data_IF_576241599887
#
_entry.id   IF_576241599887
#
_cell.length_a   1.000
_cell.length_b   1.000
_cell.length_c   1.000
_cell.angle_alpha   90.00
_cell.angle_beta   90.00
_cell.angle_gamma   90.00
#
_symmetry.space_group_name_H-M   'P 1'
#
loop_
_entity.id
_entity.type
_entity.pdbx_description
1 polymer ?
#
# COMPACT_ATOMS: atom_id res chain seq x y z
N UNK A 1 21.01 21.64 -0.39
CA UNK A 1 19.67 21.05 -0.73
C UNK A 1 19.55 19.45 0.22
N UNK A 2 18.57 20.19 1.16
CA UNK A 2 18.07 18.95 2.36
C UNK A 2 17.77 17.68 1.61
N UNK A 3 18.32 15.98 2.40
CA UNK A 3 17.68 15.01 1.90
C UNK A 3 16.71 14.91 2.32
N UNK A 4 15.81 15.15 1.19
CA UNK A 4 14.03 15.32 1.75
C UNK A 4 13.87 13.50 1.76
N UNK A 5 14.01 12.75 3.13
CA UNK A 5 13.70 11.63 3.69
C UNK A 5 12.83 12.11 4.62
N UNK A 6 11.83 10.75 4.46
CA UNK A 6 10.83 10.98 5.65
C UNK A 6 11.07 10.70 6.80
N UNK A 7 11.05 11.76 8.18
CA UNK A 7 11.37 11.14 9.26
C UNK A 7 11.28 10.09 9.69
N UNK A 8 11.98 9.21 10.85
CA UNK A 8 12.08 7.98 11.06
C UNK A 8 10.77 7.48 11.72
N UNK A 9 9.70 8.03 12.70
CA UNK A 9 8.76 7.58 13.11
C UNK A 9 7.97 7.30 12.21
N UNK A 10 7.85 7.86 10.97
CA UNK A 10 7.20 8.50 9.60
C UNK A 10 6.94 7.02 9.00
N UNK A 11 8.39 6.03 9.20
CA UNK A 11 8.41 4.98 8.08
C UNK A 11 7.72 4.26 8.73
N UNK A 12 7.69 2.83 7.54
CA UNK A 12 7.10 1.41 7.98
C UNK A 12 8.22 0.70 8.12
N UNK A 13 8.72 -0.22 9.16
CA UNK A 13 10.10 -1.10 8.71
C UNK A 13 9.71 -2.14 7.92
N UNK A 14 10.80 -2.87 7.55
CA UNK A 14 10.50 -4.02 6.37
C UNK A 14 10.07 -4.99 6.73
N UNK A 15 10.16 -5.35 8.06
CA UNK A 15 9.38 -6.74 8.73
C UNK A 15 7.39 -6.19 8.86
N UNK A 16 7.42 -4.91 9.00
CA UNK A 16 6.05 -4.65 8.55
C UNK A 16 5.69 -4.33 7.55
N UNK A 17 6.03 -4.04 6.62
CA UNK A 17 6.00 -4.17 4.93
C UNK A 17 5.67 -5.52 4.62
N UNK A 18 5.99 -6.55 5.14
CA UNK A 18 5.73 -7.70 4.74
C UNK A 18 4.35 -8.46 5.10
N UNK A 19 4.08 -8.02 6.74
CA UNK A 19 3.33 -8.24 7.69
C UNK A 19 1.87 -7.40 6.66
N UNK A 20 1.57 -6.18 6.61
CA UNK A 20 0.98 -5.11 5.35
C UNK A 20 0.38 -6.00 3.64
N UNK A 21 1.34 -6.48 2.96
CA UNK A 21 1.28 -7.54 2.09
C UNK A 21 0.88 -8.63 2.34
N UNK A 22 0.79 -9.10 3.71
CA UNK A 22 0.10 -10.78 3.85
C UNK A 22 -1.00 -10.00 4.14
N UNK A 23 -1.42 -9.54 4.95
CA UNK A 23 -2.80 -9.09 5.36
C UNK A 23 -3.81 -8.54 4.23
N UNK A 24 -3.17 -8.28 3.03
CA UNK A 24 -3.88 -8.24 1.63
C UNK A 24 -5.19 -7.08 1.89
N UNK A 25 -4.99 -6.29 2.61
CA UNK A 25 -5.94 -5.19 2.39
C UNK A 25 -5.47 -4.33 1.96
N UNK A 26 -5.82 -4.38 0.48
CA UNK A 26 -5.33 -3.30 -0.70
C UNK A 26 -6.68 -2.32 -1.28
N UNK A 27 -6.03 -0.83 -1.68
CA UNK A 27 -6.77 -0.03 -2.40
C UNK A 27 -5.87 0.15 -3.79
N UNK A 28 -6.73 0.06 -4.96
CA UNK A 28 -5.97 0.53 -5.85
C UNK A 28 -6.64 1.31 -6.74
N UNK A 29 -5.60 2.51 -6.86
CA UNK A 29 -6.42 3.42 -8.02
C UNK A 29 -5.43 4.35 -8.29
N UNK A 30 -5.99 4.04 -9.69
CA UNK A 30 -4.32 5.01 -11.01
C UNK A 30 -3.57 4.36 -10.79
N UNK A 31 -2.12 5.02 -11.38
CA UNK A 31 -1.01 4.24 -11.14
C UNK A 31 -0.44 3.34 -9.53
N UNK A 32 -1.39 3.73 -8.20
CA UNK A 32 -0.79 3.40 -6.67
C UNK A 32 -1.32 2.31 -6.75
N UNK A 33 -0.85 1.37 -5.60
CA UNK A 33 -1.56 0.33 -5.06
C UNK A 33 -1.34 0.55 -3.75
N UNK A 34 -1.78 0.58 -2.63
CA UNK A 34 -2.01 1.17 -0.99
C UNK A 34 -2.38 -0.32 -0.07
N UNK A 35 -1.07 -0.54 0.32
CA UNK A 35 -1.43 -1.70 1.26
C UNK A 35 -2.01 -1.35 2.80
N UNK A 36 -2.55 -1.31 3.31
CA UNK A 36 -2.54 -0.74 4.46
C UNK A 36 -3.13 -2.04 5.48
N UNK A 37 -3.01 -1.08 6.85
CA UNK A 37 -3.66 -1.63 8.12
C UNK A 37 -3.90 -0.33 9.21
N UNK A 38 -4.80 -0.13 9.89
CA UNK A 38 -5.13 0.90 10.68
C UNK A 38 -3.73 0.72 11.92
N UNK A 39 -3.63 2.09 12.48
CA UNK A 39 -2.38 2.32 13.12
C UNK A 39 -2.82 1.92 14.40
N UNK A 40 -1.81 1.78 15.32
CA UNK A 40 -2.17 1.11 16.88
C UNK A 40 -2.61 2.61 17.42
N UNK A 41 -3.92 2.63 18.34
CA UNK A 41 -4.17 3.39 18.72
C UNK A 41 -3.52 4.11 19.73
N UNK A 42 -2.19 4.23 20.43
CA UNK A 42 -1.52 5.07 20.79
C UNK A 42 -0.52 5.73 20.01
N UNK A 43 -0.54 5.51 18.50
CA UNK A 43 -0.46 6.13 17.49
C UNK A 43 -0.82 7.38 16.62
N UNK A 44 -0.37 8.80 16.59
CA UNK A 44 -1.57 10.05 16.11
C UNK A 44 -1.13 10.46 15.06
N UNK A 45 -0.42 9.03 13.93
CA UNK A 45 0.95 9.41 12.97
C UNK A 45 0.26 8.62 12.07
N UNK A 46 0.57 8.67 10.62
CA UNK A 46 0.62 7.89 9.47
C UNK A 46 2.10 7.87 9.49
N UNK A 47 1.96 6.25 9.20
CA UNK A 47 3.69 5.59 8.31
C UNK A 47 3.65 5.17 7.18
N UNK A 48 4.16 5.06 6.68
CA UNK A 48 3.95 5.17 4.85
C UNK A 48 5.75 4.84 4.43
N UNK A 49 5.08 3.83 3.69
CA UNK A 49 6.71 3.40 2.78
C UNK A 49 6.31 3.43 1.41
N UNK A 50 7.13 3.94 0.43
CA UNK A 50 7.38 3.48 -1.12
C UNK A 50 8.33 2.91 -1.25
N UNK A 51 7.49 1.67 -2.04
CA UNK A 51 8.50 1.12 -2.98
C UNK A 51 8.28 1.28 -4.73
N UNK A 52 9.13 1.55 -5.15
CA UNK A 52 9.08 1.38 -6.71
C UNK A 52 10.10 0.60 -7.54
N UNK A 53 9.15 -0.15 -8.48
CA UNK A 53 9.33 -1.57 -8.81
C UNK A 53 10.44 -0.95 -9.79
N UNK A 54 11.69 -1.95 -9.75
CA UNK A 54 12.86 -2.26 -11.14
C UNK A 54 12.41 -1.63 -12.54
N UNK A 55 11.38 -2.38 -13.06
CA UNK A 55 10.43 -2.37 -13.88
C UNK A 55 10.35 -1.13 -14.60
N UNK A 56 10.19 0.10 -14.15
CA UNK A 56 10.15 1.52 -14.12
C UNK A 56 11.31 1.87 -14.78
N UNK A 57 12.54 1.42 -14.29
CA UNK A 57 14.07 1.75 -14.51
C UNK A 57 15.27 0.86 -13.79
N UNK A 58 16.08 0.19 -14.39
CA UNK A 58 17.21 -1.10 -13.82
C UNK A 58 17.91 0.26 -13.25
N UNK A 59 18.08 1.56 -13.64
CA UNK A 59 18.53 2.92 -13.05
C UNK A 59 18.35 2.95 -11.57
N UNK A 60 19.35 2.51 -10.36
CA UNK A 60 18.97 2.98 -9.11
C UNK A 60 18.57 4.52 -9.01
N UNK A 61 19.20 5.89 -9.88
CA UNK A 61 19.07 7.19 -9.56
C UNK A 61 17.25 7.37 -9.71
N UNK A 62 16.91 7.18 -10.95
CA UNK A 62 15.71 6.94 -11.46
C UNK A 62 14.87 6.86 -10.09
N UNK A 63 15.05 5.72 -9.85
CA UNK A 63 13.85 4.93 -8.71
C UNK A 63 14.47 6.04 -7.61
N UNK A 64 15.42 5.94 -6.77
CA UNK A 64 15.39 7.27 -5.93
C UNK A 64 14.84 8.65 -6.10
N UNK A 65 15.11 8.56 -7.55
CA UNK A 65 14.38 10.67 -8.17
C UNK A 65 12.72 10.29 -7.47
N UNK A 66 12.26 9.40 -8.20
CA UNK A 66 10.47 9.27 -7.95
C UNK A 66 10.47 8.69 -6.96
N UNK A 67 11.20 8.70 -5.61
CA UNK A 67 11.25 7.90 -4.46
C UNK A 67 10.89 9.37 -3.55
N UNK A 68 11.60 9.73 -3.73
CA UNK A 68 12.04 11.67 -3.11
C UNK A 68 10.69 12.68 -3.56
N UNK A 69 10.81 12.34 -5.12
CA UNK A 69 9.34 13.33 -5.30
C UNK A 69 8.65 12.85 -4.74
N UNK A 70 7.71 11.39 -4.53
CA UNK A 70 6.18 10.85 -3.51
C UNK A 70 6.65 11.40 -2.05
N UNK A 71 7.85 11.83 -1.80
CA UNK A 71 8.10 11.57 -0.02
C UNK A 71 7.58 12.95 0.29
N UNK A 72 8.30 14.58 -0.67
CA UNK A 72 7.63 15.26 -0.67
C UNK A 72 6.42 15.67 -0.48
N UNK A 73 6.02 15.14 -1.68
CA UNK A 73 4.51 15.33 -1.67
C UNK A 73 3.66 14.87 -1.12
N UNK A 74 3.73 13.44 -0.29
CA UNK A 74 2.98 13.09 0.78
C UNK A 74 3.38 14.04 1.79
N UNK A 75 4.29 14.44 2.61
CA UNK A 75 4.77 15.29 3.57
C UNK A 75 3.37 16.69 3.69
N UNK A 76 4.01 17.07 1.87
CA UNK A 76 2.78 18.39 2.04
C UNK A 76 1.31 17.89 2.30
N UNK A 77 0.78 16.70 1.38
CA UNK A 77 -0.55 16.57 1.64
C UNK A 77 -0.72 16.08 3.08
N UNK A 78 -0.15 15.44 4.08
CA UNK A 78 -0.40 15.84 5.12
C UNK A 78 -0.46 16.93 6.34
N UNK A 79 0.16 17.79 5.59
CA UNK A 79 -0.47 18.85 6.27
C UNK A 79 -1.92 19.68 5.93
N UNK A 80 -2.16 19.41 4.45
CA UNK A 80 -3.05 20.12 4.20
C UNK A 80 -4.17 19.08 4.15
N UNK A 81 -4.56 17.86 4.48
CA UNK A 81 -5.63 17.40 5.01
C UNK A 81 -6.04 16.88 6.36
N UNK A 82 -5.32 17.36 7.18
CA UNK A 82 -5.47 17.68 8.24
C UNK A 82 -6.92 17.88 8.77
N UNK A 83 -7.33 17.97 9.77
CA UNK A 83 -6.85 16.69 11.13
C UNK A 83 -7.16 15.24 10.72
N UNK A 84 -6.60 14.20 10.91
CA UNK A 84 -7.25 12.92 11.05
C UNK A 84 -8.23 12.86 12.12
N UNK A 85 -9.00 11.91 11.84
CA UNK A 85 -9.54 11.14 12.50
C UNK A 85 -9.64 9.53 12.50
N UNK A 86 -8.57 8.98 12.10
CA UNK A 86 -8.00 7.69 12.14
C UNK A 86 -6.70 7.83 11.01
N UNK A 87 -5.76 7.19 11.66
CA UNK A 87 -4.23 6.78 11.21
C UNK A 87 -4.02 5.44 10.63
N UNK A 88 -3.26 5.29 9.66
CA UNK A 88 -3.20 3.93 8.69
C UNK A 88 -1.49 3.88 8.72
N UNK A 89 -0.68 2.67 8.76
CA UNK A 89 0.01 2.14 8.39
C UNK A 89 -0.13 1.71 7.04
N UNK A 90 0.90 2.48 6.04
CA UNK A 90 0.59 2.50 4.48
C UNK A 90 2.27 1.56 3.67
N UNK A 91 1.37 0.65 2.81
CA UNK A 91 2.99 0.13 2.11
C UNK A 91 2.69 0.70 0.57
N UNK A 92 3.21 1.71 0.04
CA UNK A 92 2.70 2.10 -1.19
C UNK A 92 3.72 1.53 -2.30
N UNK A 93 3.06 1.17 -3.14
CA UNK A 93 3.98 0.11 -4.37
C UNK A 93 3.14 0.50 -5.80
N UNK A 94 3.57 1.13 -6.82
CA UNK A 94 3.45 1.40 -8.07
C UNK A 94 2.82 0.23 -9.13
N UNK A 95 1.53 0.22 -9.45
CA UNK A 95 0.65 -0.86 -10.98
C UNK A 95 1.99 -1.06 -11.88
N UNK A 96 2.41 -2.38 -11.94
CA UNK A 96 3.47 -2.75 -12.84
C UNK A 96 2.37 -2.11 -13.89
N UNK A 97 1.16 -2.86 -14.25
CA UNK A 97 0.21 -2.29 -15.66
C UNK A 97 -0.02 -1.41 -16.10
N UNK A 98 0.49 -0.21 -15.29
CA UNK A 98 0.43 1.26 -15.84
C UNK A 98 1.60 2.14 -15.59
N UNK A 99 3.01 1.34 -15.72
CA UNK A 99 4.06 2.19 -15.68
C UNK A 99 4.53 2.96 -16.94
N UNK A 100 3.67 3.03 -18.06
CA UNK A 100 4.25 3.30 -19.45
C UNK A 100 4.13 4.98 -19.64
N UNK A 101 3.58 5.54 -19.12
CA UNK A 101 3.33 7.14 -19.27
C UNK A 101 4.93 7.50 -18.20
N UNK A 102 4.98 6.96 -16.94
CA UNK A 102 6.23 7.38 -15.93
C UNK A 102 7.25 6.77 -16.49
N UNK A 103 7.27 5.61 -17.90
CA UNK A 103 8.76 5.08 -18.44
C UNK A 103 9.40 6.03 -19.17
N UNK A 104 7.83 6.74 -19.69
CA UNK A 104 7.90 7.74 -21.13
C UNK A 104 8.72 9.02 -20.72
N UNK A 105 8.24 9.51 -19.98
CA UNK A 105 8.59 10.79 -18.91
C UNK A 105 9.82 10.70 -18.59
N UNK A 106 10.53 9.56 -18.10
CA UNK A 106 12.18 9.62 -17.78
C UNK A 106 13.09 9.57 -18.74
N UNK A 107 12.36 8.94 -19.83
CA UNK A 107 13.12 8.70 -21.25
C UNK A 107 13.45 10.20 -21.69
N UNK A 108 12.20 10.60 -21.74
CA UNK A 108 12.62 12.27 -22.50
C UNK A 108 13.09 13.54 -21.22
N UNK A 109 13.43 12.54 -20.26
CA UNK A 109 14.48 13.23 -19.04
C UNK A 109 13.33 14.29 -18.65
N UNK A 110 12.41 14.78 -19.01
CA UNK A 110 11.70 15.70 -18.22
C UNK A 110 11.26 15.67 -16.84
N UNK A 111 11.85 15.93 -15.89
CA UNK A 111 12.14 16.01 -14.49
C UNK A 111 10.96 16.75 -13.86
N UNK A 112 10.39 17.95 -14.49
CA UNK A 112 9.26 18.61 -14.04
C UNK A 112 7.84 18.22 -14.15
N UNK A 113 7.88 17.45 -15.69
CA UNK A 113 6.27 16.76 -16.16
C UNK A 113 6.00 15.73 -15.49
N UNK A 114 7.40 15.02 -15.38
CA UNK A 114 7.24 14.11 -13.83
C UNK A 114 6.93 14.02 -12.40
N UNK A 115 7.07 14.97 -11.76
CA UNK A 115 7.00 15.83 -10.92
C UNK A 115 5.49 16.28 -10.87
N UNK A 116 4.98 16.93 -11.96
CA UNK A 116 4.03 17.01 -12.06
C UNK A 116 2.61 16.14 -12.01
N UNK A 117 3.39 14.85 -13.11
CA UNK A 117 2.29 13.53 -13.58
C UNK A 117 2.29 13.29 -11.64
N UNK A 118 3.72 12.60 -11.00
CA UNK A 118 3.28 12.04 -10.10
C UNK A 118 2.77 12.86 -8.48
N UNK A 119 2.42 14.22 -8.54
CA UNK A 119 2.33 14.39 -7.77
C UNK A 119 0.54 14.79 -7.71
N UNK A 120 -0.09 14.70 -9.52
CA UNK A 120 -1.64 14.53 -9.85
C UNK A 120 -2.05 13.17 -9.51
N UNK A 121 -1.54 12.36 -9.84
CA UNK A 121 -1.78 10.70 -10.23
C UNK A 121 -1.61 10.28 -8.24
N UNK A 122 -0.60 10.88 -7.66
CA UNK A 122 -1.14 10.86 -5.94
C UNK A 122 -2.09 11.41 -5.37
N UNK A 123 -2.23 12.78 -5.76
CA UNK A 123 -3.12 13.46 -5.05
C UNK A 123 -4.64 12.42 -5.10
N UNK A 124 -4.86 12.19 -6.33
CA UNK A 124 -6.52 11.35 -7.00
C UNK A 124 -6.18 10.36 -6.32
N UNK A 125 -4.86 9.61 -6.22
CA UNK A 125 -5.25 8.46 -5.17
C UNK A 125 -5.21 8.50 -3.49
N UNK A 126 -4.58 9.13 -3.07
CA UNK A 126 -4.73 9.55 -1.70
C UNK A 126 -6.00 10.10 -1.44
N UNK A 127 -6.52 10.76 -1.93
CA UNK A 127 -7.84 11.53 -1.62
C UNK A 127 -8.96 10.83 -2.00
N UNK A 128 -8.71 9.55 -2.82
CA UNK A 128 -9.85 8.95 -3.10
C UNK A 128 -9.80 7.56 -2.03
N UNK A 129 -8.57 7.32 -1.44
CA UNK A 129 -8.37 6.50 -0.65
C UNK A 129 -8.53 6.64 1.01
N UNK A 130 -8.33 8.38 1.09
CA UNK A 130 -9.05 8.87 3.07
C UNK A 130 -10.47 9.14 2.25
N UNK A 131 -10.99 9.28 1.53
CA UNK A 131 -12.70 9.76 0.99
C UNK A 131 -13.67 8.10 1.76
N UNK A 132 -12.86 7.03 0.81
CA UNK A 132 -13.56 5.39 0.86
C UNK A 132 -13.31 5.04 2.28
N UNK A 133 -12.34 5.68 3.21
CA UNK A 133 -11.48 5.01 4.01
C UNK A 133 -12.88 5.35 4.87
N UNK A 134 -13.58 6.61 5.13
CA UNK A 134 -14.78 7.03 6.00
C UNK A 134 -15.93 6.69 5.70
N UNK A 135 -16.02 5.95 4.44
CA UNK A 135 -17.41 5.55 3.99
C UNK A 135 -17.14 3.62 4.53
N UNK A 136 -16.27 3.09 4.17
CA UNK A 136 -16.45 1.92 4.29
C UNK A 136 -16.64 1.32 5.79
N UNK A 137 -16.53 2.41 6.65
CA UNK A 137 -16.70 1.74 8.57
C UNK A 137 -18.54 1.04 8.36
N UNK A 138 -19.12 1.53 7.05
CA UNK A 138 -20.65 1.31 7.35
C UNK A 138 -21.08 -0.11 6.39
N UNK A 139 -20.23 -0.81 6.04
CA UNK A 139 -20.65 -1.83 5.28
C UNK A 139 -19.75 -2.68 5.17
N UNK A 140 -18.67 -2.92 6.03
CA UNK A 140 -18.27 -4.36 6.46
C UNK A 140 -18.59 -5.11 7.70
N UNK A 141 -20.00 -5.72 7.04
CA UNK A 141 -20.70 -6.76 7.66
C UNK A 141 -19.37 -8.04 7.37
N UNK A 142 -18.73 -9.17 8.29
CA UNK A 142 -18.08 -9.61 8.54
C UNK A 142 -18.64 -10.98 7.60
N UNK A 143 -18.43 -11.41 6.45
CA UNK A 143 -18.21 -12.33 6.06
C UNK A 143 -17.61 -13.29 6.60
N UNK A 144 -18.33 -13.94 7.88
CA UNK A 144 -17.37 -15.37 8.74
C UNK A 144 -17.90 -15.88 7.54
N UNK A 145 -16.99 -16.78 6.39
CA UNK A 145 -16.87 -17.68 6.29
C UNK A 145 -16.57 -19.19 7.30
N UNK A 146 -17.95 -19.00 7.72
CA UNK A 146 -18.11 -20.41 8.72
C UNK A 146 -17.25 -21.79 7.43
N UNK A 147 -15.87 -21.83 7.64
CA UNK A 147 -15.83 -23.37 6.75
C UNK A 147 -16.60 -24.38 7.73
N UNK A 148 -17.63 -24.82 7.19
CA UNK A 148 -17.73 -26.19 8.21
C UNK A 148 -16.89 -27.27 7.48
N UNK A 149 -16.11 -27.45 8.32
CA UNK A 149 -15.45 -28.96 7.95
C UNK A 149 -15.99 -29.98 9.03
N UNK A 150 -16.69 -30.40 7.32
CA UNK A 150 -17.33 -31.76 7.76
C UNK A 150 -16.26 -32.66 7.94
N UNK A 151 -15.86 -32.97 9.15
CA UNK A 151 -15.16 -34.38 9.07
C UNK A 151 -15.59 -35.76 9.13
N UNK A 152 -16.14 -35.82 7.87
CA UNK A 152 -16.49 -37.89 7.69
C UNK A 152 -15.40 -38.52 8.06
N UNK A 153 -16.11 -39.18 9.29
CA UNK A 153 -15.32 -39.80 9.94
C UNK A 153 -15.44 -41.24 9.02
N UNK A 154 -14.55 -41.96 8.21
CA UNK A 154 -14.34 -43.33 7.72
C UNK A 154 -14.27 -44.48 8.42
N UNK A 155 -15.48 -44.74 9.07
CA UNK A 155 -15.15 -45.91 9.78
C UNK A 155 -14.84 -47.31 8.70
N UNK A 156 -13.59 -47.66 9.26
CA UNK A 156 -13.01 -49.19 8.30
C UNK A 156 -13.81 -49.93 9.60
N UNK A 157 -14.17 -51.38 8.85
CA UNK A 157 -14.82 -52.44 9.79
C UNK A 157 -13.52 -53.14 9.78
N UNK A 158 -13.27 -53.70 11.34
CA UNK A 158 -12.60 -54.40 11.70
C UNK A 158 -12.76 -55.97 11.06
N UNK A 159 -11.37 -56.77 10.48
CA UNK A 159 -11.38 -57.74 9.64
C UNK A 159 -11.41 -58.38 11.20
N UNK A 160 -12.03 -59.54 11.87
CA UNK A 160 -12.44 -60.89 12.33
C UNK A 160 -10.91 -61.58 11.60
N UNK A 161 -9.80 -62.04 12.27
CA UNK A 161 -9.43 -63.23 11.93
C UNK A 161 -10.13 -64.42 12.50
N UNK A 162 -10.78 -65.69 12.00
CA UNK A 162 -10.79 -66.52 12.52
C UNK A 162 -9.71 -67.51 12.01
N UNK A 163 -9.00 -68.56 12.62
CA UNK A 163 -8.59 -69.93 13.00
C UNK A 163 -7.43 -70.26 11.69
#
# INVERSE_FOLDING_TARGET
MGSVMLAKKLRVSGKEVRFLTKKRQLFSHGLFMIFFVDQYPNRQFHQISFHIPIAISKRAVHRHQIKRILISSFEQSLQQYGPWNQFYKCFVSLNKNKLEPLITLLQEKSISELKVYLTKQRESAFRSFFLSSHENKCSRTFRNHSSTRNSAYRNTPSRKNES
#
